data_IF_638297613223
#
_entry.id   IF_638297613223
#
_cell.length_a   1.000
_cell.length_b   1.000
_cell.length_c   1.000
_cell.angle_alpha   90.00
_cell.angle_beta   90.00
_cell.angle_gamma   90.00
#
_symmetry.space_group_name_H-M   'P 1'
#
loop_
_entity.id
_entity.type
_entity.pdbx_description
1 polymer ?
#
# COMPACT_ATOMS: atom_id res chain seq x y z
N UNK A 1 -3.16 -32.22 -19.72
CA UNK A 1 -2.68 -33.79 -19.46
C UNK A 1 -3.44 -35.03 -20.23
N UNK A 2 -4.45 -35.10 -20.12
CA UNK A 2 -4.96 -36.13 -20.91
C UNK A 2 -5.04 -36.67 -22.26
N UNK A 3 -4.73 -35.60 -23.17
CA UNK A 3 -4.08 -35.60 -24.53
C UNK A 3 -2.95 -36.41 -24.61
N UNK A 4 -2.01 -35.85 -23.85
CA UNK A 4 -0.39 -36.78 -23.73
C UNK A 4 -0.66 -37.65 -23.23
N UNK A 5 -1.64 -38.32 -22.08
CA UNK A 5 -1.57 -39.15 -21.40
C UNK A 5 -2.32 -40.72 -22.51
N UNK A 6 -2.99 -40.01 -23.27
CA UNK A 6 -3.13 -41.03 -24.41
C UNK A 6 -2.61 -41.62 -25.48
N UNK A 7 -1.44 -40.64 -25.89
CA UNK A 7 -0.59 -41.11 -26.47
C UNK A 7 0.57 -41.34 -25.93
N UNK A 8 0.71 -41.42 -24.72
CA UNK A 8 1.73 -42.08 -24.09
C UNK A 8 1.43 -42.82 -22.49
N UNK A 9 0.64 -43.61 -23.01
CA UNK A 9 -0.15 -44.97 -21.57
C UNK A 9 0.95 -45.55 -20.82
N UNK A 10 2.39 -45.64 -21.50
CA UNK A 10 3.43 -46.31 -20.00
C UNK A 10 4.26 -45.69 -19.44
N UNK A 11 3.63 -43.89 -19.63
CA UNK A 11 4.17 -42.94 -19.33
C UNK A 11 2.88 -41.93 -18.02
N UNK A 12 1.89 -42.36 -18.09
CA UNK A 12 0.66 -42.14 -17.63
C UNK A 12 0.76 -41.12 -16.02
N UNK A 13 1.57 -42.63 -15.52
CA UNK A 13 1.59 -41.97 -14.06
C UNK A 13 2.78 -40.80 -14.14
N UNK A 14 3.93 -41.09 -14.87
CA UNK A 14 4.71 -40.04 -14.39
C UNK A 14 4.28 -38.63 -15.14
N UNK A 15 3.40 -38.69 -15.79
CA UNK A 15 2.76 -37.07 -15.72
C UNK A 15 1.54 -36.92 -15.07
N UNK A 16 0.94 -37.99 -15.09
CA UNK A 16 0.33 -37.21 -13.71
C UNK A 16 1.28 -36.38 -12.51
N UNK A 17 2.12 -37.25 -12.17
CA UNK A 17 2.84 -36.66 -11.06
C UNK A 17 3.52 -35.75 -11.43
N UNK A 18 3.76 -35.51 -12.18
CA UNK A 18 4.40 -34.33 -12.96
C UNK A 18 3.34 -32.69 -12.89
N UNK A 19 2.12 -33.38 -13.70
CA UNK A 19 1.05 -32.44 -13.68
C UNK A 19 0.31 -32.03 -11.57
N UNK A 20 0.74 -32.82 -10.87
CA UNK A 20 0.12 -32.29 -9.47
C UNK A 20 1.38 -31.97 -8.80
N UNK A 21 2.74 -31.65 -9.27
CA UNK A 21 3.43 -31.13 -8.71
C UNK A 21 3.91 -29.54 -9.62
N UNK A 22 3.64 -29.56 -10.65
CA UNK A 22 2.92 -28.12 -11.25
C UNK A 22 1.78 -27.73 -10.65
N UNK A 23 1.22 -28.05 -10.54
CA UNK A 23 -0.18 -27.58 -10.04
C UNK A 23 -0.15 -27.07 -8.15
N UNK A 24 0.94 -27.98 -7.46
CA UNK A 24 1.46 -27.53 -6.49
C UNK A 24 1.81 -26.26 -6.16
N UNK A 25 3.11 -26.56 -7.38
CA UNK A 25 3.97 -25.10 -7.33
C UNK A 25 3.11 -24.36 -7.28
N UNK A 26 2.52 -24.18 -8.91
CA UNK A 26 1.31 -23.08 -9.30
C UNK A 26 0.57 -22.47 -7.64
N UNK A 27 0.44 -23.25 -7.37
CA UNK A 27 -1.05 -22.57 -6.28
C UNK A 27 0.15 -21.95 -5.18
N UNK A 28 1.42 -22.52 -4.62
CA UNK A 28 2.50 -22.15 -3.74
C UNK A 28 2.63 -20.88 -4.31
N UNK A 29 3.42 -20.14 -5.06
CA UNK A 29 3.63 -19.55 -6.18
C UNK A 29 2.55 -18.21 -5.84
N UNK A 30 1.74 -18.66 -6.48
CA UNK A 30 -0.04 -17.37 -6.16
C UNK A 30 -0.01 -16.99 -5.10
N UNK A 31 0.02 -17.72 -4.29
CA UNK A 31 -0.60 -17.30 -2.81
C UNK A 31 0.43 -16.58 -2.30
N UNK A 32 2.20 -17.04 -2.41
CA UNK A 32 3.49 -15.84 -2.28
C UNK A 32 2.83 -14.83 -2.93
N UNK A 33 2.98 -14.82 -4.48
CA UNK A 33 2.43 -13.43 -4.94
C UNK A 33 1.32 -12.73 -4.42
N UNK A 34 0.62 -13.52 -3.99
CA UNK A 34 -0.78 -12.95 -3.67
C UNK A 34 -0.55 -11.85 -2.19
N UNK A 35 -0.12 -12.92 -1.47
CA UNK A 35 0.70 -12.34 0.46
C UNK A 35 1.44 -11.17 0.04
N UNK A 36 2.60 -11.07 -1.04
CA UNK A 36 3.38 -9.96 -0.87
C UNK A 36 2.90 -8.93 -1.33
N UNK A 37 2.02 -8.80 -2.58
CA UNK A 37 1.69 -7.35 -3.00
C UNK A 37 0.41 -7.38 -1.99
N UNK A 38 -0.46 -8.33 -1.28
CA UNK A 38 -1.31 -7.28 -0.13
C UNK A 38 -0.91 -7.07 1.07
N UNK A 39 0.54 -7.45 1.19
CA UNK A 39 1.15 -6.59 2.74
C UNK A 39 2.01 -5.26 1.77
N UNK A 40 2.37 -5.04 0.87
CA UNK A 40 2.86 -4.03 0.34
C UNK A 40 1.83 -3.15 -0.05
N UNK A 41 1.14 -3.34 -0.60
CA UNK A 41 -0.16 -2.46 -0.97
C UNK A 41 -0.94 -2.11 0.49
N UNK A 42 -1.17 -2.77 0.95
CA UNK A 42 -1.39 -2.29 2.61
C UNK A 42 -0.49 -1.63 3.34
N UNK A 43 0.72 -1.51 3.15
CA UNK A 43 1.70 -0.89 4.41
C UNK A 43 1.96 0.70 3.42
N UNK A 44 1.54 0.47 2.15
CA UNK A 44 1.33 1.94 1.43
C UNK A 44 0.49 2.53 1.70
N UNK A 45 -0.88 2.08 1.84
CA UNK A 45 -1.78 2.43 1.87
C UNK A 45 -2.19 2.94 3.53
N UNK A 46 -1.26 2.26 4.52
CA UNK A 46 -1.47 2.91 5.94
C UNK A 46 -0.53 3.65 6.01
N UNK A 47 0.75 3.98 5.51
CA UNK A 47 1.74 5.20 5.67
C UNK A 47 1.04 6.19 4.79
N UNK A 48 0.44 6.32 3.98
CA UNK A 48 -0.40 7.35 2.79
C UNK A 48 -1.35 7.86 4.35
N UNK A 49 -2.76 6.86 4.51
CA UNK A 49 -2.98 7.46 5.68
C UNK A 49 -2.91 8.08 6.74
N UNK A 50 -1.30 7.97 7.39
CA UNK A 50 -1.32 8.31 8.61
C UNK A 50 -0.47 9.48 8.54
N UNK A 51 0.05 9.81 7.22
CA UNK A 51 0.81 11.03 6.77
C UNK A 51 -0.50 12.37 6.33
N UNK A 52 -1.47 11.68 5.56
CA UNK A 52 -2.69 12.42 5.56
C UNK A 52 -3.06 12.73 6.37
N UNK A 53 -3.54 12.15 7.21
CA UNK A 53 -4.24 12.60 8.72
C UNK A 53 -3.27 13.45 9.84
N UNK A 54 -1.85 13.34 9.94
CA UNK A 54 -0.60 13.96 10.53
C UNK A 54 -1.00 15.79 9.88
N UNK A 55 -1.09 15.51 8.23
CA UNK A 55 -0.89 16.75 7.96
C UNK A 55 -2.51 17.97 7.93
N UNK A 56 -3.40 16.63 7.61
CA UNK A 56 -4.43 17.49 7.71
C UNK A 56 -4.68 17.98 9.19
N UNK A 57 -4.50 17.13 10.44
CA UNK A 57 -4.69 17.64 11.98
C UNK A 57 -3.32 18.99 11.82
N UNK A 58 -2.62 19.38 11.25
CA UNK A 58 -1.60 19.83 11.87
C UNK A 58 -2.45 21.60 10.62
N UNK A 59 -2.62 21.42 9.22
CA UNK A 59 -3.45 22.38 8.89
C UNK A 59 -4.58 22.87 9.45
N UNK A 60 -5.08 21.74 10.20
CA UNK A 60 -6.23 22.58 10.86
C UNK A 60 -6.14 22.62 12.12
N UNK A 61 -5.23 22.91 12.73
CA UNK A 61 -4.10 23.64 13.96
C UNK A 61 -3.75 24.71 13.45
N UNK A 62 -3.21 24.91 12.23
CA UNK A 62 -3.03 26.31 11.72
C UNK A 62 -4.35 27.00 11.37
N UNK A 63 -5.29 26.88 10.83
CA UNK A 63 -6.37 27.23 10.83
C UNK A 63 -7.32 27.98 12.01
N UNK A 64 -7.50 27.19 12.93
CA UNK A 64 -7.69 27.44 14.46
C UNK A 64 -7.29 28.89 14.83
N UNK A 65 -6.03 28.27 14.82
CA UNK A 65 -4.70 29.50 15.26
C UNK A 65 -4.71 31.01 14.26
N UNK A 66 -4.96 30.72 12.90
CA UNK A 66 -5.40 32.13 12.50
C UNK A 66 -6.36 32.54 12.69
N UNK A 67 -7.77 31.70 12.85
CA UNK A 67 -8.80 32.29 13.37
C UNK A 67 -8.92 32.98 14.53
N UNK A 68 -7.95 32.48 15.42
CA UNK A 68 -7.97 32.65 16.82
C UNK A 68 -7.39 34.27 16.74
N UNK A 69 -6.72 34.83 15.27
CA UNK A 69 -6.21 36.01 15.56
C UNK A 69 -4.78 35.97 15.90
N UNK A 70 -4.41 34.76 16.05
CA UNK A 70 -2.60 34.65 15.63
C UNK A 70 -2.11 34.97 14.66
N UNK A 71 -0.79 35.44 14.77
CA UNK A 71 -0.15 35.75 13.17
C UNK A 71 0.66 34.48 12.53
N UNK A 72 0.56 34.78 11.42
CA UNK A 72 1.27 33.44 10.65
C UNK A 72 2.72 33.41 11.19
N UNK A 73 3.38 34.66 11.94
CA UNK A 73 4.52 34.07 12.22
C UNK A 73 4.67 33.90 13.84
N UNK A 74 3.88 33.92 14.26
CA UNK A 74 3.83 32.90 15.78
C UNK A 74 3.34 31.28 15.55
N UNK A 75 2.52 31.37 14.76
CA UNK A 75 1.71 30.17 13.92
C UNK A 75 3.19 29.14 13.53
N UNK A 76 3.66 29.65 12.97
CA UNK A 76 4.88 29.25 12.24
C UNK A 76 6.43 28.89 13.43
N UNK A 77 6.17 29.58 14.82
CA UNK A 77 7.25 29.12 15.21
C UNK A 77 6.65 28.25 16.23
N UNK A 78 5.06 28.36 16.36
CA UNK A 78 4.46 27.39 17.92
C UNK A 78 4.00 25.97 17.03
N UNK A 79 4.09 25.51 15.92
CA UNK A 79 4.15 24.28 14.55
C UNK A 79 5.54 24.44 14.20
N UNK A 80 6.38 24.92 14.26
CA UNK A 80 8.14 24.60 13.30
C UNK A 80 7.60 24.22 12.00
N UNK A 81 6.59 25.39 11.17
CA UNK A 81 6.54 25.35 9.96
C UNK A 81 7.22 26.03 8.90
N UNK A 82 6.88 25.68 7.84
CA UNK A 82 7.88 26.91 6.36
C UNK A 82 6.54 27.95 6.37
N UNK A 83 6.76 28.76 5.47
CA UNK A 83 5.59 29.70 5.07
C UNK A 83 5.07 29.25 4.44
N UNK A 84 5.91 28.55 3.29
CA UNK A 84 5.11 27.43 2.29
C UNK A 84 3.79 26.71 2.68
N UNK A 85 4.05 25.78 3.64
CA UNK A 85 3.28 24.83 4.81
C UNK A 85 2.29 25.45 5.56
N UNK A 86 2.15 27.23 5.83
CA UNK A 86 1.12 27.97 6.56
C UNK A 86 0.54 28.33 5.24
N UNK A 87 1.24 29.23 3.76
CA UNK A 87 0.26 29.21 2.84
C UNK A 87 -0.70 28.03 2.59
N UNK A 88 -0.20 27.04 2.19
CA UNK A 88 -0.90 25.68 1.75
C UNK A 88 -1.94 25.30 2.69
N UNK A 89 -1.78 25.43 4.34
CA UNK A 89 -3.24 25.39 4.98
C UNK A 89 -3.93 26.29 5.08
N UNK A 90 -3.77 27.61 4.71
CA UNK A 90 -4.60 28.80 4.27
C UNK A 90 -5.50 28.68 3.16
N UNK A 91 -4.97 28.67 2.16
CA UNK A 91 -4.90 28.62 0.64
C UNK A 91 -6.09 27.30 0.44
N UNK A 92 -6.04 26.03 1.18
CA UNK A 92 -7.08 24.60 1.13
C UNK A 92 -8.32 25.39 1.34
#
# INVERSE_FOLDING_TARGET
FEAISTHYPSHKGVIMTIAEQLEEKGRVEGLEKGLEKGLEKGRAEGRAEERQKALAETYASVRRMSDMGMSTEVIKQALHLSDEQIQEALNN
#
